data_IF_754266715457
#
_entry.id   IF_754266715457
#
_cell.length_a   1.000
_cell.length_b   1.000
_cell.length_c   1.000
_cell.angle_alpha   90.00
_cell.angle_beta   90.00
_cell.angle_gamma   90.00
#
_symmetry.space_group_name_H-M   'P 1'
#
loop_
_entity.id
_entity.type
_entity.pdbx_description
1 polymer ?
#
# COMPACT_ATOMS: atom_id res chain seq x y z
N UNK A 1 -5.89 14.92 5.70
CA UNK A 1 -5.44 14.20 4.26
C UNK A 1 -5.44 12.93 4.10
N UNK A 2 -6.64 12.35 3.65
CA UNK A 2 -7.33 11.02 3.60
C UNK A 2 -6.50 10.12 3.03
N UNK A 3 -6.30 9.29 4.43
CA UNK A 3 -5.04 8.02 4.23
C UNK A 3 -5.28 6.81 3.02
N UNK A 4 -7.08 6.89 2.87
CA UNK A 4 -7.39 6.01 1.42
C UNK A 4 -6.64 6.84 0.19
N UNK A 5 -6.44 7.98 0.07
CA UNK A 5 -6.06 8.82 -0.96
C UNK A 5 -4.73 8.59 -1.18
N UNK A 6 -3.91 8.50 0.21
CA UNK A 6 -2.46 7.78 0.10
C UNK A 6 -1.81 6.81 0.01
N UNK A 7 -2.60 6.05 0.33
CA UNK A 7 -2.77 4.47 -0.82
C UNK A 7 -3.02 4.49 -1.93
N UNK A 8 -3.95 5.03 -2.22
CA UNK A 8 -4.79 4.92 -3.90
C UNK A 8 -3.79 5.92 -4.60
N UNK A 9 -3.28 7.13 -3.94
CA UNK A 9 -2.07 7.06 -4.68
C UNK A 9 -0.87 6.38 -5.00
N UNK A 10 -0.23 5.59 -4.19
CA UNK A 10 0.74 4.77 -4.04
C UNK A 10 0.50 3.69 -4.63
N UNK A 11 -0.69 3.25 -5.31
CA UNK A 11 -1.08 2.43 -6.26
C UNK A 11 -1.60 2.98 -7.81
N UNK A 12 -1.68 3.85 -7.61
CA UNK A 12 -1.62 4.83 -9.03
C UNK A 12 -0.33 4.88 -9.81
N UNK A 13 -0.36 3.77 -10.82
CA UNK A 13 0.70 4.17 -11.50
C UNK A 13 1.31 5.86 -12.18
N UNK A 14 1.07 6.50 -11.65
CA UNK A 14 1.37 7.82 -11.98
C UNK A 14 1.60 9.00 -11.36
N UNK A 15 1.51 9.06 -9.51
CA UNK A 15 1.81 10.11 -8.95
C UNK A 15 3.47 9.93 -8.26
N UNK A 16 3.55 10.81 -8.98
CA UNK A 16 4.68 12.09 -8.56
C UNK A 16 4.98 11.92 -7.56
N UNK A 17 6.41 10.70 -7.25
CA UNK A 17 7.60 10.53 -6.25
C UNK A 17 7.76 9.47 -5.53
N UNK A 18 6.61 8.63 -5.71
CA UNK A 18 7.06 7.38 -4.99
C UNK A 18 7.62 6.14 -6.07
N UNK A 19 8.86 6.17 -5.22
CA UNK A 19 9.48 5.02 -6.10
C UNK A 19 9.12 3.94 -6.11
N UNK A 20 9.12 3.35 -7.50
CA UNK A 20 8.35 1.52 -7.93
C UNK A 20 8.80 0.95 -6.74
N UNK A 21 9.66 0.63 -5.62
CA UNK A 21 9.68 -0.48 -4.65
C UNK A 21 8.52 -0.17 -3.58
N UNK A 22 7.93 1.18 -3.35
CA UNK A 22 6.83 1.24 -2.56
C UNK A 22 5.56 0.94 -3.32
N UNK A 23 5.27 1.39 -4.48
CA UNK A 23 4.24 0.27 -5.10
C UNK A 23 4.17 -0.97 -5.36
N UNK A 24 5.47 -1.64 -4.93
CA UNK A 24 5.76 -3.05 -4.91
C UNK A 24 5.23 -3.46 -3.87
N UNK A 25 6.03 -2.83 -3.09
CA UNK A 25 5.41 -2.95 -0.97
C UNK A 25 3.91 -3.22 -1.30
N UNK A 26 3.43 -2.50 -1.61
CA UNK A 26 1.69 -2.01 -1.33
C UNK A 26 0.88 -3.28 -2.11
N UNK A 27 1.76 -3.56 -3.36
CA UNK A 27 1.24 -4.62 -3.95
C UNK A 27 1.30 -5.64 -2.92
N UNK A 28 2.50 -5.93 -2.93
CA UNK A 28 2.83 -7.31 -1.90
C UNK A 28 1.76 -7.41 -0.61
N UNK A 29 1.23 -6.26 -0.23
CA UNK A 29 0.67 -5.79 1.34
C UNK A 29 -0.95 -6.18 0.66
N UNK A 30 -1.06 -5.58 -0.07
CA UNK A 30 -2.56 -5.98 -0.76
C UNK A 30 -2.66 -7.47 -1.00
N UNK A 31 -1.78 -8.15 -1.38
CA UNK A 31 -2.33 -10.26 -1.70
C UNK A 31 -1.94 -10.40 -0.70
N UNK A 32 -1.02 -9.85 0.28
CA UNK A 32 -0.81 -10.76 1.64
C UNK A 32 -1.70 -11.07 2.42
N UNK A 33 -2.52 -9.60 2.22
CA UNK A 33 -4.43 -9.67 3.09
C UNK A 33 -5.19 -10.70 2.21
N UNK A 34 -5.03 -10.95 0.99
CA UNK A 34 -6.48 -11.43 -0.27
C UNK A 34 -6.85 -10.21 -0.83
N UNK A 35 -6.63 -8.80 -0.68
CA UNK A 35 -7.29 -7.79 -1.27
C UNK A 35 -6.49 -7.60 -2.80
N UNK A 36 -7.33 -7.03 -3.95
CA UNK A 36 -6.78 -6.52 -5.17
C UNK A 36 -6.84 -5.48 -5.17
N UNK A 37 -7.95 -4.53 -4.66
CA UNK A 37 -7.50 -3.54 -4.43
C UNK A 37 -7.75 -2.87 -2.67
N UNK A 38 -7.36 -1.35 -2.90
CA UNK A 38 -7.09 -0.57 -1.56
C UNK A 38 -8.35 -0.51 -1.24
N UNK A 39 -9.68 -0.29 -1.55
CA UNK A 39 -10.97 0.04 -1.40
C UNK A 39 -11.61 -1.83 -0.95
N UNK A 40 -11.11 -2.28 -0.87
CA UNK A 40 -11.31 -4.00 -0.46
C UNK A 40 -11.21 -3.99 1.06
N UNK A 41 -9.40 -3.31 1.69
CA UNK A 41 -9.23 -3.21 2.95
C UNK A 41 -10.00 -2.17 3.94
N UNK A 42 -10.12 -2.17 5.00
CA UNK A 42 -10.57 -1.46 5.82
C UNK A 42 -9.23 -0.75 6.19
N UNK A 43 -10.18 0.70 6.73
CA UNK A 43 -9.35 1.57 6.91
C UNK A 43 -8.14 1.57 7.94
N UNK A 44 -7.90 0.66 8.97
CA UNK A 44 -7.47 0.16 9.85
C UNK A 44 -6.02 -0.57 9.17
N UNK A 45 -6.48 -1.27 8.30
CA UNK A 45 -5.41 -1.96 7.43
C UNK A 45 -4.81 -1.31 6.88
N UNK A 46 -5.12 -0.23 5.46
CA UNK A 46 -4.91 0.70 4.83
C UNK A 46 -3.87 1.67 5.37
N UNK A 47 -3.77 2.12 6.67
CA UNK A 47 -3.28 3.13 7.59
C UNK A 47 -1.99 1.74 7.90
N UNK A 48 -2.08 0.68 8.01
CA UNK A 48 -0.75 -0.01 8.78
C UNK A 48 0.08 -0.41 7.26
N UNK A 49 -0.41 -0.66 6.52
CA UNK A 49 -0.01 -0.71 5.20
C UNK A 49 0.86 0.58 4.78
N UNK A 50 0.08 1.50 4.85
CA UNK A 50 1.19 2.56 4.28
C UNK A 50 2.37 3.34 5.43
N UNK A 51 1.82 2.72 6.84
CA UNK A 51 2.80 2.39 7.58
C UNK A 51 4.13 1.86 6.75
N UNK A 52 4.14 0.46 6.86
CA UNK A 52 5.42 -0.42 6.66
C UNK A 52 5.87 -0.06 5.15
N UNK A 53 4.93 0.27 4.13
CA UNK A 53 5.43 0.58 2.97
C UNK A 53 6.58 1.43 2.98
N UNK A 54 5.92 3.20 3.66
CA UNK A 54 6.97 3.73 3.92
C UNK A 54 7.80 3.62 4.60
N UNK A 55 7.97 2.36 5.35
CA UNK A 55 9.25 2.26 6.59
C UNK A 55 10.04 1.33 5.00
N UNK A 56 9.14 0.90 4.24
CA UNK A 56 10.55 0.00 3.26
C UNK A 56 9.84 -1.43 3.82
N UNK A 57 9.04 -1.97 4.72
CA UNK A 57 8.85 -3.38 5.27
C UNK A 57 8.23 -4.33 4.37
N UNK A 58 8.16 -5.30 3.82
CA UNK A 58 7.84 -6.39 3.49
C UNK A 58 6.93 -7.39 4.49
N UNK A 59 5.55 -7.30 3.87
CA UNK A 59 4.52 -8.59 4.62
C UNK A 59 5.69 -10.05 5.09
N UNK A 60 5.05 -10.63 6.14
CA UNK A 60 5.68 -11.88 6.26
C UNK A 60 5.12 -12.44 5.33
N UNK A 61 6.22 -13.79 4.54
CA UNK A 61 5.91 -14.83 4.35
C UNK A 61 6.55 -14.60 2.58
N UNK A 62 7.57 -13.93 2.90
CA UNK A 62 8.31 -14.17 1.45
C UNK A 62 9.26 -15.34 0.90
#
# INVERSE_FOLDING_TARGET
MDQRSALEDLCAPAAAGHTAMQTELARKWLTHFGADRVQDLDLGMLEAIAGYVRKGVSPPGE
#
